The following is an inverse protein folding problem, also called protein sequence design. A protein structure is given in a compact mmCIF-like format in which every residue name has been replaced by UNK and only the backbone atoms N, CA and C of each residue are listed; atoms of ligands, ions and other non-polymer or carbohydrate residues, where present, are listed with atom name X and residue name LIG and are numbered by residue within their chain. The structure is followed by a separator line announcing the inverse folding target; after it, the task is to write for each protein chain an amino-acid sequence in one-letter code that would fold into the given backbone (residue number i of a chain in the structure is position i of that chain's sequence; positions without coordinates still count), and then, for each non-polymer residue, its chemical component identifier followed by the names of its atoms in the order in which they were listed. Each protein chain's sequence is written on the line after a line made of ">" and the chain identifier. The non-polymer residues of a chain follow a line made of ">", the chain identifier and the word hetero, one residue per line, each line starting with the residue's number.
data_IF_024905939142
#
_entry.id   IF_024905939142
#
_cell.length_a   1.000
_cell.length_b   1.000
_cell.length_c   1.000
_cell.angle_alpha   90.00
_cell.angle_beta   90.00
_cell.angle_gamma   90.00
#
_symmetry.space_group_name_H-M   'P 1'
#
loop_
_entity.id
_entity.type
_entity.pdbx_description
1 polymer ?
#
# COMPACT_ATOMS: atom_id res chain seq x y z
N UNK A 1 42.63 -19.06 12.57
CA UNK A 1 41.20 -18.54 13.95
C UNK A 1 40.07 -19.68 13.11
N UNK A 2 39.48 -20.80 14.24
CA UNK A 2 38.23 -21.55 13.09
C UNK A 2 37.03 -21.02 13.42
N UNK A 3 36.19 -20.22 12.83
CA UNK A 3 35.17 -19.46 13.31
C UNK A 3 33.80 -20.20 12.66
N UNK A 4 33.07 -20.89 14.04
CA UNK A 4 32.06 -21.69 13.95
C UNK A 4 30.71 -20.77 13.25
N UNK A 5 30.21 -20.94 12.15
CA UNK A 5 28.74 -20.08 11.56
C UNK A 5 27.87 -20.89 12.03
N UNK A 6 26.85 -20.10 12.86
CA UNK A 6 25.70 -21.08 12.96
C UNK A 6 24.42 -19.85 12.46
N UNK A 7 23.70 -21.27 12.18
CA UNK A 7 21.78 -20.61 11.57
C UNK A 7 20.83 -20.40 12.19
N UNK A 8 20.10 -19.04 12.40
CA UNK A 8 19.31 -18.14 13.44
C UNK A 8 18.15 -19.26 12.98
N UNK A 9 16.98 -19.86 13.77
CA UNK A 9 15.90 -20.52 13.36
C UNK A 9 14.74 -19.22 13.44
N UNK A 10 14.77 -18.18 13.73
CA UNK A 10 13.85 -17.03 13.50
C UNK A 10 14.20 -16.34 12.40
N UNK A 11 15.61 -15.70 12.24
CA UNK A 11 15.61 -14.91 10.92
C UNK A 11 16.06 -15.74 9.92
N UNK A 12 16.21 -16.81 10.01
CA UNK A 12 17.57 -17.69 9.10
C UNK A 12 18.85 -17.31 8.84
N UNK A 13 18.95 -16.01 9.30
CA UNK A 13 20.51 -15.73 8.77
C UNK A 13 21.66 -16.25 9.73
N UNK A 14 22.81 -16.70 9.06
CA UNK A 14 24.26 -17.18 9.35
C UNK A 14 24.70 -16.16 10.25
N UNK A 15 25.32 -16.52 11.52
CA UNK A 15 26.22 -15.67 12.00
C UNK A 15 27.45 -16.46 12.97
N UNK A 16 28.42 -15.66 12.99
CA UNK A 16 29.65 -16.57 13.63
C UNK A 16 28.99 -16.53 15.20
N UNK A 17 28.91 -18.10 15.99
CA UNK A 17 28.64 -17.74 17.61
C UNK A 17 29.11 -17.13 18.44
N UNK A 18 30.39 -15.86 18.21
CA UNK A 18 30.49 -15.58 19.27
C UNK A 18 29.51 -14.17 18.86
N UNK A 19 29.02 -13.81 18.14
CA UNK A 19 28.16 -12.98 17.57
C UNK A 19 26.72 -12.78 18.47
N UNK A 20 26.75 -13.88 18.89
CA UNK A 20 24.78 -14.30 19.57
C UNK A 20 25.32 -13.65 21.41
N UNK A 21 23.74 -13.11 21.22
CA UNK A 21 24.18 -12.28 22.72
C UNK A 21 22.35 -12.97 23.16
N UNK A 22 23.13 -13.08 24.95
CA UNK A 22 22.00 -13.19 25.75
C UNK A 22 20.74 -12.11 25.91
N UNK A 23 19.28 -12.52 25.23
CA UNK A 23 18.54 -11.55 25.72
C UNK A 23 17.91 -11.86 27.44
N UNK A 24 18.30 -10.62 27.93
CA UNK A 24 17.90 -10.78 29.47
C UNK A 24 16.23 -11.20 29.51
N UNK A 25 15.00 -10.20 28.82
CA UNK A 25 13.72 -11.14 28.86
C UNK A 25 13.22 -11.98 28.46
N UNK A 26 14.01 -12.80 27.42
CA UNK A 26 13.61 -14.05 26.79
C UNK A 26 14.69 -15.58 27.46
N UNK A 27 15.37 -15.19 28.57
CA UNK A 27 16.56 -15.77 28.94
C UNK A 27 17.56 -16.54 28.27
N UNK A 28 17.43 -16.35 26.28
CA UNK A 28 17.88 -17.16 25.53
C UNK A 28 19.14 -16.78 24.48
N UNK A 29 20.02 -17.05 24.30
CA UNK A 29 20.62 -16.31 23.14
C UNK A 29 20.08 -16.48 21.71
N UNK A 30 20.45 -14.70 21.33
CA UNK A 30 19.86 -14.45 19.89
C UNK A 30 20.84 -13.84 19.58
N UNK A 31 20.46 -14.16 17.90
CA UNK A 31 21.38 -13.21 17.04
C UNK A 31 21.62 -11.95 16.77
N UNK A 32 21.96 -10.91 16.57
CA UNK A 32 21.80 -9.73 16.33
C UNK A 32 20.86 -9.28 15.35
N UNK A 33 20.36 -9.82 14.77
CA UNK A 33 19.53 -9.13 13.97
C UNK A 33 18.03 -9.87 14.71
N UNK A 34 18.05 -10.56 15.54
CA UNK A 34 16.64 -10.98 16.42
C UNK A 34 16.63 -9.98 18.07
N UNK A 35 17.95 -9.97 18.29
CA UNK A 35 18.49 -9.05 19.44
C UNK A 35 18.10 -7.83 19.14
N UNK A 36 18.09 -6.90 18.13
CA UNK A 36 17.52 -5.64 17.63
C UNK A 36 16.36 -5.44 17.31
N UNK A 37 15.16 -6.10 17.45
CA UNK A 37 14.34 -6.41 17.44
C UNK A 37 13.74 -5.74 16.23
N UNK A 38 14.56 -6.55 15.23
CA UNK A 38 13.83 -6.32 13.89
C UNK A 38 12.83 -7.35 13.27
N UNK A 39 12.93 -8.63 13.63
CA UNK A 39 12.12 -9.63 13.88
C UNK A 39 10.43 -9.46 14.51
N UNK A 40 10.20 -8.86 15.69
CA UNK A 40 9.17 -8.43 16.03
C UNK A 40 8.33 -7.45 15.21
N UNK A 41 8.75 -6.61 14.31
CA UNK A 41 8.32 -5.92 13.50
C UNK A 41 7.51 -6.39 12.14
N UNK A 42 8.02 -7.78 11.90
CA UNK A 42 7.70 -8.67 10.89
C UNK A 42 6.14 -9.42 11.37
N UNK A 43 6.87 -10.21 12.65
CA UNK A 43 5.57 -10.73 12.58
C UNK A 43 3.88 -9.81 12.90
N UNK A 44 4.23 -8.58 13.42
CA UNK A 44 3.12 -7.75 13.63
C UNK A 44 2.41 -7.46 12.34
N UNK A 45 3.03 -7.22 11.31
CA UNK A 45 2.85 -6.42 10.60
C UNK A 45 2.08 -8.04 9.31
N UNK A 46 2.61 -9.37 9.89
CA UNK A 46 2.11 -10.14 8.85
C UNK A 46 0.69 -10.32 9.94
N UNK A 47 0.34 -10.65 11.03
CA UNK A 47 -0.90 -10.85 11.87
C UNK A 47 -1.70 -9.86 11.55
N UNK A 48 -1.74 -8.54 11.27
CA UNK A 48 -2.82 -7.25 10.57
C UNK A 48 -2.65 -7.74 9.41
N UNK A 49 -2.06 -8.10 8.35
CA UNK A 49 -2.25 -8.00 7.10
C UNK A 49 -3.65 -9.63 6.77
N UNK A 50 -3.53 -10.42 7.82
CA UNK A 50 -4.23 -11.39 7.98
C UNK A 50 -5.55 -11.26 8.46
N UNK A 51 -5.68 -10.36 9.44
CA UNK A 51 -7.22 -9.79 10.05
C UNK A 51 -7.75 -8.67 9.40
N UNK A 52 -7.44 -8.42 7.97
CA UNK A 52 -8.43 -7.15 7.57
C UNK A 52 -9.38 -7.76 5.47
N UNK A 53 -9.62 -9.43 5.57
CA UNK A 53 -9.94 -9.64 5.09
C UNK A 53 -11.59 -9.54 5.54
N UNK A 54 -12.31 -8.79 5.15
CA UNK A 54 -13.39 -9.04 5.65
C UNK A 54 -14.36 -10.48 5.33
N UNK A 55 -14.45 -11.23 5.97
CA UNK A 55 -15.00 -12.60 5.53
C UNK A 55 -16.81 -11.90 4.83
N UNK A 56 -16.61 -12.79 3.97
CA UNK A 56 -17.69 -12.78 2.65
C UNK A 56 -18.75 -12.89 3.16
N UNK A 57 -20.43 -12.49 3.64
CA UNK A 57 -21.57 -13.25 4.41
C UNK A 57 -21.83 -14.75 4.23
N UNK A 58 -22.77 -15.17 4.76
CA UNK A 58 -23.17 -16.30 4.24
C UNK A 58 -24.37 -16.00 3.25
N UNK A 59 -24.05 -17.02 2.01
CA UNK A 59 -25.14 -16.12 0.59
C UNK A 59 -24.64 -15.46 -0.13
N UNK A 60 -23.43 -15.44 -0.11
CA UNK A 60 -22.36 -14.65 -1.01
C UNK A 60 -21.72 -15.72 -2.50
N UNK A 61 -22.54 -15.72 -3.77
CA UNK A 61 -22.77 -16.26 -4.73
C UNK A 61 -21.44 -15.74 -5.77
N UNK A 62 -21.48 -16.38 -7.05
CA UNK A 62 -20.65 -15.88 -8.36
C UNK A 62 -21.04 -15.14 -8.84
N UNK A 63 -22.59 -14.64 -8.93
CA UNK A 63 -23.33 -13.22 -8.95
C UNK A 63 -22.86 -12.24 -8.21
N UNK A 64 -22.55 -12.03 -6.88
CA UNK A 64 -22.20 -11.22 -5.93
C UNK A 64 -20.62 -11.22 -6.54
N UNK A 65 -20.00 -11.51 -6.79
CA UNK A 65 -18.33 -11.61 -7.23
C UNK A 65 -18.19 -10.84 -8.50
N UNK A 66 -19.33 -11.11 -9.52
CA UNK A 66 -19.35 -10.35 -10.52
C UNK A 66 -19.92 -9.44 -10.27
N UNK A 67 -20.83 -8.83 -9.73
CA UNK A 67 -21.35 -7.53 -9.19
C UNK A 67 -20.20 -6.38 -9.11
N UNK A 68 -19.59 -6.93 -7.54
CA UNK A 68 -18.66 -6.13 -7.16
C UNK A 68 -17.24 -5.85 -8.26
N UNK A 69 -16.57 -7.08 -9.07
CA UNK A 69 -15.75 -6.83 -9.88
C UNK A 69 -16.07 -5.32 -10.77
N UNK A 70 -17.66 -5.83 -11.33
CA UNK A 70 -17.85 -4.58 -12.34
C UNK A 70 -18.37 -3.61 -11.57
N UNK A 71 -18.40 -3.21 -10.26
CA UNK A 71 -18.73 -1.86 -9.48
C UNK A 71 -17.34 -1.45 -9.65
N UNK A 72 -16.52 -2.19 -9.28
CA UNK A 72 -14.81 -1.69 -9.07
C UNK A 72 -14.44 -0.67 -10.45
N UNK A 73 -14.67 -2.06 -11.56
CA UNK A 73 -14.10 -1.31 -12.64
C UNK A 73 -15.46 -0.19 -13.14
N UNK A 74 -16.32 -0.12 -13.09
CA UNK A 74 -17.34 1.37 -13.40
C UNK A 74 -16.54 2.33 -12.54
N UNK A 75 -16.13 2.27 -11.24
CA UNK A 75 -15.71 3.05 -10.54
C UNK A 75 -13.92 3.91 -11.01
N UNK A 76 -13.73 2.77 -11.69
CA UNK A 76 -12.42 2.80 -11.99
C UNK A 76 -12.28 4.20 -13.62
N UNK A 77 -13.33 3.37 -14.17
CA UNK A 77 -13.34 4.25 -15.60
C UNK A 77 -14.02 5.44 -15.15
N UNK A 78 -15.00 5.92 -14.53
CA UNK A 78 -15.66 7.06 -13.86
C UNK A 78 -14.40 7.94 -13.78
N UNK A 79 -13.59 7.41 -13.02
CA UNK A 79 -12.39 8.44 -12.83
C UNK A 79 -11.36 8.43 -13.56
N UNK A 80 -11.29 7.41 -14.85
CA UNK A 80 -10.10 7.92 -16.01
C UNK A 80 -11.24 9.29 -16.77
N UNK A 81 -12.72 8.76 -16.80
CA UNK A 81 -13.61 9.77 -17.78
C UNK A 81 -13.10 11.26 -17.15
N UNK A 82 -12.39 11.49 -16.06
CA UNK A 82 -12.71 12.86 -15.55
C UNK A 82 -11.15 13.57 -16.01
N UNK A 83 -10.15 12.77 -16.40
CA UNK A 83 -9.10 13.51 -16.65
C UNK A 83 -8.21 13.16 -18.22
N UNK A 84 -8.33 14.36 -18.69
CA UNK A 84 -7.24 14.40 -19.98
C UNK A 84 -6.62 14.64 -20.32
N UNK A 85 -5.61 13.89 -20.81
CA UNK A 85 -4.23 14.18 -20.86
C UNK A 85 -3.82 15.55 -21.94
N UNK A 86 -3.21 16.15 -21.54
CA UNK A 86 -2.56 17.28 -22.15
C UNK A 86 -1.54 16.74 -23.29
N UNK A 87 -1.26 16.79 -24.28
CA UNK A 87 0.07 16.59 -25.07
C UNK A 87 0.91 17.50 -24.86
N UNK A 88 2.31 16.85 -24.57
CA UNK A 88 3.32 17.90 -24.63
C UNK A 88 3.46 18.49 -23.41
N UNK A 89 2.52 18.25 -22.19
CA UNK A 89 2.77 19.01 -20.62
C UNK A 89 2.16 17.77 -19.70
N UNK A 90 3.04 17.32 -18.54
CA UNK A 90 2.28 16.39 -17.71
C UNK A 90 1.23 17.32 -16.74
N UNK A 91 0.34 18.11 -17.47
CA UNK A 91 -1.01 18.59 -16.66
C UNK A 91 -1.74 17.76 -17.23
N UNK A 92 -3.29 17.37 -16.82
CA UNK A 92 -4.31 16.71 -16.82
C UNK A 92 -5.38 17.70 -17.20
N UNK A 93 -6.16 17.83 -17.95
CA UNK A 93 -7.44 18.10 -17.64
C UNK A 93 -8.68 18.12 -17.07
N UNK A 94 -9.21 18.25 -15.85
CA UNK A 94 -9.72 17.41 -14.56
C UNK A 94 -11.13 18.23 -15.02
N UNK A 95 -12.74 17.57 -15.17
CA UNK A 95 -13.65 17.98 -15.01
C UNK A 95 -14.11 17.76 -13.51
N UNK A 96 -14.74 18.74 -13.06
CA UNK A 96 -15.12 18.46 -11.68
C UNK A 96 -16.72 17.41 -11.68
N UNK A 97 -17.00 16.87 -10.64
CA UNK A 97 -17.75 16.28 -10.16
C UNK A 97 -19.20 17.40 -9.88
N UNK A 98 -19.44 17.59 -9.54
CA UNK A 98 -19.79 18.88 -8.37
C UNK A 98 -20.56 19.62 -9.54
N UNK A 99 -19.59 20.26 -9.96
CA UNK A 99 -20.27 21.80 -11.10
C UNK A 99 -19.41 21.85 -11.89
N UNK A 100 -19.43 20.44 -12.73
CA UNK A 100 -18.82 20.16 -14.02
C UNK A 100 -17.78 21.12 -15.07
N UNK A 101 -17.28 22.08 -13.62
CA UNK A 101 -16.01 23.04 -14.29
C UNK A 101 -14.84 22.10 -14.75
N UNK A 102 -14.46 22.01 -16.14
CA UNK A 102 -12.92 22.03 -16.30
C UNK A 102 -11.45 22.80 -16.02
N UNK A 103 -10.69 21.93 -15.15
CA UNK A 103 -9.77 23.06 -14.97
C UNK A 103 -8.48 22.36 -15.19
N UNK A 104 -7.24 22.70 -14.87
CA UNK A 104 -5.66 22.15 -15.39
C UNK A 104 -5.81 21.80 -13.87
N UNK A 105 -4.95 20.48 -13.42
CA UNK A 105 -4.42 19.50 -12.77
C UNK A 105 -3.05 18.77 -13.07
N UNK A 106 -2.16 19.42 -12.07
CA UNK A 106 -0.95 18.76 -12.07
C UNK A 106 -1.16 17.35 -11.12
N UNK A 107 -1.12 16.11 -11.74
CA UNK A 107 -0.65 15.03 -10.71
C UNK A 107 0.05 14.49 -10.11
N UNK A 108 1.19 14.78 -11.16
CA UNK A 108 2.70 14.78 -9.71
C UNK A 108 2.46 15.86 -8.48
N UNK A 109 1.84 17.07 -9.01
CA UNK A 109 2.30 18.06 -7.44
C UNK A 109 0.59 18.11 -6.53
N UNK A 110 -0.44 17.69 -6.99
CA UNK A 110 -1.66 17.21 -6.90
C UNK A 110 -1.94 18.52 -6.07
N UNK A 111 -2.34 19.48 -7.21
CA UNK A 111 -2.69 20.54 -7.19
C UNK A 111 -3.74 21.16 -8.93
N UNK A 112 -4.90 21.95 -8.43
CA UNK A 112 -5.45 21.92 -7.47
C UNK A 112 -5.42 20.84 -6.38
N UNK A 113 -5.75 20.88 -4.71
CA UNK A 113 -6.58 20.06 -3.85
C UNK A 113 -8.56 19.63 -4.13
N UNK A 114 -8.69 21.17 -3.99
CA UNK A 114 -10.01 21.14 -4.05
C UNK A 114 -10.85 22.19 -6.05
N UNK A 115 -11.58 21.48 -5.94
CA UNK A 115 -12.32 22.35 -7.35
C UNK A 115 -12.32 23.73 -7.09
N UNK A 116 -11.43 24.89 -7.98
CA UNK A 116 -11.63 26.05 -7.69
C UNK A 116 -12.50 27.00 -8.09
N UNK A 117 -13.70 26.28 -8.49
CA UNK A 117 -14.94 27.09 -8.67
C UNK A 117 -15.99 26.68 -7.76
N UNK A 118 -15.74 25.29 -6.91
CA UNK A 118 -16.77 25.08 -5.50
C UNK A 118 -16.35 24.31 -4.65
N UNK A 119 -14.99 24.31 -4.11
CA UNK A 119 -14.07 23.85 -3.59
C UNK A 119 -14.37 22.24 -3.22
N UNK A 120 -15.38 21.61 -4.25
CA UNK A 120 -15.07 20.07 -3.58
C UNK A 120 -14.09 19.37 -3.86
N UNK A 121 -14.32 18.14 -3.53
CA UNK A 121 -12.63 17.49 -3.45
C UNK A 121 -11.97 16.94 -4.79
N UNK A 122 -11.17 16.66 -4.78
CA UNK A 122 -11.32 16.04 -6.19
C UNK A 122 -10.34 14.95 -5.90
N UNK A 123 -11.12 13.36 -6.55
CA UNK A 123 -10.46 12.63 -6.95
C UNK A 123 -8.48 12.12 -7.03
N UNK A 124 -8.29 11.97 -6.10
CA UNK A 124 -6.81 11.65 -6.19
C UNK A 124 -6.63 10.77 -7.40
N UNK A 125 -6.07 10.87 -8.50
CA UNK A 125 -5.45 10.24 -9.56
C UNK A 125 -4.50 9.16 -8.82
N UNK A 126 -4.03 8.01 -9.04
CA UNK A 126 -3.15 7.38 -8.97
C UNK A 126 -2.10 8.01 -10.02
N UNK A 127 -0.82 8.31 -9.78
CA UNK A 127 0.39 8.64 -10.78
C UNK A 127 0.57 7.30 -11.86
N UNK A 128 0.57 6.57 -11.06
CA UNK A 128 0.70 5.30 -12.69
C UNK A 128 -0.23 4.77 -13.08
N UNK A 129 -1.38 5.76 -13.43
CA UNK A 129 -2.18 5.69 -14.77
C UNK A 129 -2.08 6.15 -15.44
N UNK A 130 -0.95 7.25 -15.49
CA UNK A 130 -0.77 8.32 -16.44
C UNK A 130 0.33 8.10 -17.30
N UNK A 131 0.97 7.09 -17.02
CA UNK A 131 2.47 6.59 -17.68
C UNK A 131 1.83 5.94 -18.62
#
# INVERSE_FOLDING_TARGET
>A
MISVKVTCRVCKGSHPADDFKLHYEFRQMVCPNCYSGKTQKLKEKEELAKKEVPQKPAGWDQVDDYLEKAARTKKQDEQKAQFTKIPGTDQVKCKCLSCKFSFKYNPFRKLPRTCPFCNADIPKLRTFSLL
#
